data_IF_123000050398
#
_entry.id   IF_123000050398
#
_cell.length_a   1.000
_cell.length_b   1.000
_cell.length_c   1.000
_cell.angle_alpha   90.00
_cell.angle_beta   90.00
_cell.angle_gamma   90.00
#
_symmetry.space_group_name_H-M   'P 1'
#
loop_
_entity.id
_entity.type
_entity.pdbx_description
1 polymer ?
#
# COMPACT_ATOMS: atom_id res chain seq x y z
N UNK A 1 9.68 5.75 6.32
CA UNK A 1 8.87 5.06 6.81
C UNK A 1 7.48 5.27 6.31
N UNK A 2 6.50 4.51 5.49
CA UNK A 2 5.49 4.95 5.14
C UNK A 2 4.22 5.52 6.27
N UNK A 3 3.30 6.45 5.37
CA UNK A 3 2.49 6.80 6.78
C UNK A 3 1.55 5.91 7.10
N UNK A 4 0.88 4.95 5.81
CA UNK A 4 0.42 4.13 5.85
C UNK A 4 0.74 2.55 6.11
N UNK A 5 0.53 1.70 7.13
CA UNK A 5 1.29 0.42 6.85
C UNK A 5 -0.17 -0.70 7.01
N UNK A 6 -0.05 -1.48 5.51
CA UNK A 6 -0.86 -2.59 5.44
C UNK A 6 -0.19 -3.89 5.45
N UNK A 7 -0.38 -4.64 6.50
CA UNK A 7 0.16 -6.23 6.60
C UNK A 7 -0.90 -7.27 6.65
N UNK A 8 -0.32 -8.29 5.37
CA UNK A 8 -1.36 -9.33 5.36
C UNK A 8 -0.53 -10.48 5.30
N UNK A 9 -1.20 -11.19 6.33
CA UNK A 9 -0.99 -13.04 6.67
C UNK A 9 -2.09 -14.00 6.42
N UNK A 10 -2.29 -14.95 6.58
CA UNK A 10 -3.21 -16.07 6.13
C UNK A 10 -2.84 -17.04 7.57
N UNK A 11 -4.12 -18.20 7.78
CA UNK A 11 -4.37 -18.72 8.43
C UNK A 11 -4.35 -19.68 7.80
N UNK A 12 -3.64 -20.90 7.17
CA UNK A 12 -4.48 -22.43 6.63
C UNK A 12 -3.82 -23.63 7.75
N UNK A 13 -4.85 -24.31 7.74
CA UNK A 13 -5.00 -25.31 8.25
C UNK A 13 -4.38 -25.45 10.13
N UNK A 14 -4.72 -24.19 10.43
CA UNK A 14 -4.75 -23.74 11.89
C UNK A 14 -5.55 -24.46 12.67
N UNK A 15 -5.30 -24.90 13.74
CA UNK A 15 -6.50 -25.65 14.56
C UNK A 15 -7.55 -24.89 14.98
N UNK A 16 -8.51 -25.37 15.17
CA UNK A 16 -9.93 -24.48 15.30
C UNK A 16 -9.99 -23.79 16.55
N UNK A 17 -9.20 -23.88 17.52
CA UNK A 17 -9.42 -23.28 19.24
C UNK A 17 -8.42 -21.98 18.19
N UNK A 18 -7.60 -22.58 17.45
CA UNK A 18 -6.47 -20.84 17.39
C UNK A 18 -7.23 -19.74 16.45
N UNK A 19 -8.53 -20.29 15.60
CA UNK A 19 -8.75 -19.39 14.72
C UNK A 19 -10.01 -18.86 15.47
N UNK A 20 -10.89 -19.69 16.24
CA UNK A 20 -11.80 -18.68 17.47
C UNK A 20 -11.07 -17.48 18.16
N UNK A 21 -9.83 -18.46 18.82
CA UNK A 21 -9.44 -17.44 20.21
C UNK A 21 -8.54 -16.02 19.33
N UNK A 22 -8.04 -16.20 18.19
CA UNK A 22 -7.96 -14.89 17.00
C UNK A 22 -8.96 -13.88 17.16
N UNK A 23 -10.16 -14.56 16.85
CA UNK A 23 -11.36 -13.75 16.70
C UNK A 23 -11.90 -13.19 17.86
N UNK A 24 -11.83 -13.90 18.84
CA UNK A 24 -12.31 -13.34 20.02
C UNK A 24 -11.16 -12.32 20.61
N UNK A 25 -10.34 -12.45 20.40
CA UNK A 25 -8.75 -11.73 20.66
C UNK A 25 -8.92 -9.89 20.35
N UNK A 26 -8.88 -10.42 18.98
CA UNK A 26 -9.51 -8.92 18.09
C UNK A 26 -10.48 -8.33 18.37
N UNK A 27 -11.17 -9.04 18.97
CA UNK A 27 -13.05 -8.68 19.04
C UNK A 27 -13.27 -7.79 20.46
N UNK A 28 -12.32 -8.41 21.43
CA UNK A 28 -12.63 -8.26 22.86
C UNK A 28 -11.16 -7.47 23.53
N UNK A 29 -9.83 -7.49 22.92
CA UNK A 29 -8.57 -7.07 23.42
C UNK A 29 -8.96 -5.93 24.16
N UNK A 30 -8.35 -5.22 24.78
CA UNK A 30 -7.85 -3.96 25.67
C UNK A 30 -7.40 -3.24 24.45
N UNK A 31 -8.03 -1.62 24.23
CA UNK A 31 -7.75 -0.90 23.02
C UNK A 31 -8.33 -1.02 21.77
N UNK A 32 -9.27 -2.39 21.41
CA UNK A 32 -10.50 -2.28 21.00
C UNK A 32 -11.61 -1.15 21.40
N UNK A 33 -12.12 -0.38 20.59
CA UNK A 33 -13.03 0.78 20.63
C UNK A 33 -14.58 0.06 20.89
N UNK A 34 -14.89 -0.46 22.31
CA UNK A 34 -16.15 -0.94 22.19
C UNK A 34 -17.16 0.07 22.48
N UNK A 35 -17.92 0.11 22.50
CA UNK A 35 -19.48 0.97 22.07
C UNK A 35 -19.48 0.87 24.06
N UNK A 36 -18.74 2.18 24.34
CA UNK A 36 -18.69 2.41 26.25
C UNK A 36 -17.85 2.01 27.23
N UNK A 37 -16.68 2.04 27.29
CA UNK A 37 -16.00 2.30 28.35
C UNK A 37 -14.19 2.28 27.98
N UNK A 38 -13.96 3.34 29.60
CA UNK A 38 -12.86 3.88 29.67
C UNK A 38 -12.03 3.02 30.57
N UNK A 39 -10.54 2.79 30.36
CA UNK A 39 -9.65 1.66 31.33
C UNK A 39 -8.35 1.70 30.99
N UNK A 40 -7.29 2.50 29.76
CA UNK A 40 -6.29 2.30 29.00
C UNK A 40 -4.94 2.51 30.04
N UNK A 41 -4.95 3.31 31.03
CA UNK A 41 -3.93 3.75 32.01
C UNK A 41 -3.47 2.92 33.42
N UNK A 42 -4.36 1.95 33.33
CA UNK A 42 -3.59 1.22 34.69
C UNK A 42 -2.31 0.28 34.02
N UNK A 43 -1.65 0.02 34.99
CA UNK A 43 -0.10 -0.67 35.60
C UNK A 43 -0.74 -2.08 34.37
N UNK A 44 0.38 -2.29 34.08
CA UNK A 44 0.22 -3.67 32.93
C UNK A 44 0.33 -4.91 34.04
N UNK A 45 -0.56 -6.02 33.88
CA UNK A 45 -0.90 -6.83 34.83
C UNK A 45 0.07 -8.19 34.17
N UNK A 46 0.41 -9.15 35.72
CA UNK A 46 1.48 -9.81 35.69
C UNK A 46 1.39 -10.33 34.66
N UNK A 47 0.30 -11.13 34.04
CA UNK A 47 0.27 -11.88 33.21
C UNK A 47 0.94 -11.22 32.09
N UNK A 48 0.66 -10.19 31.58
CA UNK A 48 1.30 -9.01 30.80
C UNK A 48 2.68 -9.16 30.57
N UNK A 49 3.16 -8.93 32.09
CA UNK A 49 4.69 -8.95 32.07
C UNK A 49 5.14 -10.61 31.64
N UNK A 50 4.59 -11.32 32.00
CA UNK A 50 5.66 -12.95 31.98
C UNK A 50 5.39 -13.12 30.76
N UNK A 51 3.87 -12.89 29.66
CA UNK A 51 4.24 -13.20 28.17
C UNK A 51 5.57 -12.18 27.45
N UNK A 52 5.87 -10.65 28.43
CA UNK A 52 6.40 -10.11 27.57
C UNK A 52 8.02 -10.59 27.93
N UNK A 53 8.00 -11.33 28.87
CA UNK A 53 9.34 -11.83 29.39
C UNK A 53 9.39 -13.06 28.10
N UNK A 54 8.57 -13.83 27.86
CA UNK A 54 7.86 -15.28 26.97
C UNK A 54 8.30 -14.74 25.95
N UNK A 55 8.18 -13.89 25.38
CA UNK A 55 8.13 -12.91 23.87
C UNK A 55 9.77 -12.45 23.80
N UNK A 56 10.63 -11.52 24.66
CA UNK A 56 11.61 -11.44 24.44
C UNK A 56 12.82 -12.72 24.49
N UNK A 57 12.51 -13.75 24.99
CA UNK A 57 13.10 -14.98 25.33
C UNK A 57 13.03 -15.63 23.66
N UNK A 58 11.85 -15.61 23.05
CA UNK A 58 11.92 -16.35 21.80
C UNK A 58 12.12 -15.41 20.79
N UNK A 59 11.71 -14.60 20.57
CA UNK A 59 11.73 -13.46 19.40
C UNK A 59 13.19 -12.45 20.04
N UNK A 60 14.72 -12.97 19.15
CA UNK A 60 15.70 -12.02 19.28
C UNK A 60 15.42 -10.40 19.42
N UNK A 61 14.69 -10.20 18.02
CA UNK A 61 14.96 -8.55 17.77
C UNK A 61 13.36 -7.75 18.63
N UNK A 62 12.78 -8.75 19.40
CA UNK A 62 11.48 -8.23 19.78
C UNK A 62 12.03 -6.35 20.77
N UNK A 63 12.99 -6.87 21.29
CA UNK A 63 13.38 -5.71 22.31
C UNK A 63 13.83 -4.52 21.56
N UNK A 64 13.91 -4.32 20.05
CA UNK A 64 14.41 -3.01 19.32
C UNK A 64 13.43 -2.75 19.03
N UNK A 65 12.23 -3.23 19.11
CA UNK A 65 10.75 -2.50 18.60
C UNK A 65 10.04 -1.05 19.04
N UNK A 66 9.57 -0.40 18.50
CA UNK A 66 9.49 0.69 19.05
C UNK A 66 8.27 0.39 20.54
N UNK A 67 7.15 -0.37 20.21
CA UNK A 67 6.00 -0.90 20.91
C UNK A 67 6.70 -1.45 22.63
N UNK A 68 7.93 -1.74 22.68
CA UNK A 68 8.40 -2.22 23.55
C UNK A 68 9.30 -0.93 24.58
N UNK A 69 10.03 -0.66 23.75
CA UNK A 69 10.33 1.00 24.52
C UNK A 69 9.41 2.46 25.31
N UNK A 70 8.08 2.05 24.27
CA UNK A 70 7.25 2.42 24.86
C UNK A 70 6.83 1.73 26.61
N UNK A 71 6.52 0.54 26.46
CA UNK A 71 6.05 -0.21 27.28
C UNK A 71 7.10 -0.42 28.72
N UNK A 72 8.49 -0.18 28.01
CA UNK A 72 9.52 0.30 29.19
C UNK A 72 8.95 1.79 29.22
N UNK A 73 8.91 2.70 29.25
CA UNK A 73 9.06 4.00 29.49
C UNK A 73 7.92 4.38 30.43
N UNK A 74 6.46 3.72 29.71
CA UNK A 74 5.19 3.24 30.76
C UNK A 74 5.14 2.22 30.61
N UNK A 75 4.76 1.70 31.40
CA UNK A 75 4.36 0.33 31.75
C UNK A 75 2.64 -0.02 32.39
N UNK A 76 2.36 0.43 30.93
CA UNK A 76 0.69 0.40 31.52
C UNK A 76 -0.29 -1.00 30.39
N UNK A 77 -1.28 -1.01 30.43
CA UNK A 77 -1.72 -2.03 30.43
C UNK A 77 -1.49 -2.18 28.67
N UNK A 78 -2.20 -0.94 28.31
CA UNK A 78 -1.99 -0.67 26.63
C UNK A 78 -0.78 -0.73 26.08
N UNK A 79 0.15 -0.26 26.46
CA UNK A 79 1.30 -0.26 26.22
C UNK A 79 2.44 -1.62 26.14
N UNK A 80 1.69 -2.60 27.30
CA UNK A 80 1.91 -3.88 27.28
C UNK A 80 1.00 -4.78 26.15
N UNK A 81 0.04 -4.06 25.98
CA UNK A 81 -0.75 -4.85 25.20
C UNK A 81 -0.13 -4.19 23.57
N UNK A 82 -0.25 -3.58 23.41
CA UNK A 82 0.60 -3.04 21.78
C UNK A 82 1.49 -3.82 21.39
N UNK A 83 2.95 -3.85 22.59
CA UNK A 83 3.99 -4.22 22.70
C UNK A 83 3.71 -6.02 22.16
N UNK A 84 3.17 -6.83 23.10
CA UNK A 84 2.40 -8.15 23.15
C UNK A 84 1.80 -8.13 21.45
N UNK A 85 1.42 -7.47 20.96
CA UNK A 85 0.23 -7.65 19.54
C UNK A 85 1.58 -7.57 18.64
N UNK A 86 2.18 -6.32 18.16
CA UNK A 86 2.89 -6.29 17.42
C UNK A 86 4.00 -7.50 17.38
N UNK A 87 4.90 -7.19 18.70
CA UNK A 87 5.82 -8.81 18.55
C UNK A 87 4.96 -9.93 17.51
N UNK A 88 3.60 -10.16 18.27
CA UNK A 88 3.47 -11.45 17.44
C UNK A 88 2.39 -11.80 16.09
N UNK A 89 2.30 -10.54 15.89
CA UNK A 89 2.17 -10.16 14.85
C UNK A 89 2.79 -10.28 13.25
N UNK A 90 4.11 -9.63 13.96
CA UNK A 90 5.42 -9.92 13.01
C UNK A 90 6.04 -11.36 12.88
N UNK A 91 5.54 -12.03 13.94
CA UNK A 91 6.01 -13.29 14.00
C UNK A 91 5.44 -14.93 14.40
N UNK A 92 4.01 -14.57 13.67
CA UNK A 92 2.63 -15.47 13.50
C UNK A 92 3.41 -16.71 13.01
N UNK A 93 4.78 -16.74 12.56
CA UNK A 93 5.01 -18.61 11.81
C UNK A 93 5.59 -19.38 13.02
N UNK A 94 6.24 -18.15 13.54
CA UNK A 94 7.03 -18.44 15.08
C UNK A 94 6.17 -19.41 16.52
N UNK A 95 5.30 -18.44 16.26
CA UNK A 95 4.00 -18.80 17.59
C UNK A 95 3.20 -20.17 16.85
N UNK A 96 2.93 -19.96 15.73
CA UNK A 96 1.52 -20.82 15.33
C UNK A 96 2.56 -22.25 16.18
N UNK A 97 3.42 -22.49 15.58
CA UNK A 97 4.17 -23.88 16.24
C UNK A 97 3.93 -24.38 18.07
N UNK A 98 3.61 -23.13 18.55
CA UNK A 98 3.27 -23.45 20.48
C UNK A 98 2.27 -23.34 20.52
N UNK A 99 1.82 -25.19 21.44
CA UNK A 99 0.30 -24.86 22.11
C UNK A 99 0.46 -23.74 23.26
N UNK A 100 1.47 -23.69 24.10
CA UNK A 100 1.21 -22.60 25.31
C UNK A 100 0.85 -21.08 25.05
N UNK A 101 0.57 -20.52 23.75
CA UNK A 101 1.02 -19.41 23.50
C UNK A 101 -0.83 -19.56 23.79
N UNK A 102 -1.34 -20.33 23.29
CA UNK A 102 -3.12 -20.52 22.28
C UNK A 102 -3.73 -20.54 23.67
N UNK A 103 -3.18 -21.52 24.75
CA UNK A 103 -4.18 -21.36 26.26
C UNK A 103 -3.64 -20.13 26.81
N UNK A 104 -3.06 -19.04 26.67
CA UNK A 104 -3.13 -18.06 27.30
C UNK A 104 -3.58 -17.24 26.48
N UNK A 105 -4.31 -16.75 25.28
CA UNK A 105 -4.79 -16.34 24.66
C UNK A 105 -6.70 -16.72 25.20
N UNK A 106 -6.87 -18.04 25.47
CA UNK A 106 -8.20 -18.79 25.68
C UNK A 106 -8.63 -18.67 26.71
N UNK A 107 -7.44 -18.25 28.27
CA UNK A 107 -7.83 -18.19 29.23
C UNK A 107 -7.14 -16.79 29.61
N UNK A 108 -7.20 -15.65 29.20
CA UNK A 108 -6.68 -14.24 30.03
C UNK A 108 -7.91 -13.90 31.04
N UNK A 109 -7.74 -13.55 31.91
CA UNK A 109 -8.80 -12.92 32.68
C UNK A 109 -8.63 -11.43 32.52
N UNK A 110 -10.25 -11.59 32.48
CA UNK A 110 -10.83 -10.36 31.91
C UNK A 110 -11.79 -10.39 30.53
N UNK A 111 -11.99 -11.35 29.93
CA UNK A 111 -12.91 -11.98 28.87
C UNK A 111 -14.17 -12.44 29.75
N UNK A 112 -14.35 -11.43 30.47
CA UNK A 112 -16.51 -11.52 30.54
C UNK A 112 -17.21 -11.44 29.26
N UNK A 113 -17.57 -12.80 28.47
CA UNK A 113 -17.77 -12.62 27.50
C UNK A 113 -20.03 -12.03 27.58
N UNK A 114 -19.43 -11.19 28.23
CA UNK A 114 -21.11 -10.00 28.31
C UNK A 114 -20.46 -9.02 27.50
N UNK A 115 -21.51 -8.80 26.60
CA UNK A 115 -22.19 -7.63 25.99
C UNK A 115 -21.71 -6.89 24.73
N UNK A 116 -20.10 -6.57 24.56
CA UNK A 116 -19.91 -5.32 23.74
C UNK A 116 -18.45 -5.51 23.20
N UNK A 117 -18.31 -6.27 21.86
CA UNK A 117 -17.20 -6.44 21.26
C UNK A 117 -17.16 -5.14 19.93
N UNK A 118 -16.22 -5.16 19.74
CA UNK A 118 -15.54 -3.86 18.44
C UNK A 118 -15.63 -4.29 16.92
N UNK A 119 -15.80 -5.82 16.98
CA UNK A 119 -16.14 -6.22 15.35
C UNK A 119 -17.23 -6.16 14.95
N UNK A 120 -16.94 -5.14 13.73
CA UNK A 120 -18.27 -5.27 12.60
C UNK A 120 -18.02 -6.22 11.24
N UNK A 121 -18.76 -5.86 10.47
CA UNK A 121 -19.04 -5.66 9.03
C UNK A 121 -19.44 -4.98 8.33
N UNK A 122 -20.32 -5.82 7.32
CA UNK A 122 -21.30 -4.58 6.50
C UNK A 122 -22.33 -3.98 7.20
N UNK A 123 -22.87 -3.09 6.54
CA UNK A 123 -24.15 -2.17 7.30
C UNK A 123 -25.20 -3.28 7.31
N UNK A 124 -25.95 -3.21 8.69
CA UNK A 124 -27.29 -3.27 8.46
C UNK A 124 -27.03 -5.35 8.99
N UNK A 125 -25.96 -6.09 9.29
CA UNK A 125 -25.86 -6.81 9.73
C UNK A 125 -25.06 -7.69 11.29
N UNK A 126 -26.25 -7.54 12.36
CA UNK A 126 -25.54 -7.52 13.36
C UNK A 126 -24.13 -8.85 13.11
N UNK A 127 -23.44 -8.32 14.13
CA UNK A 127 -22.07 -9.31 14.12
C UNK A 127 -22.08 -10.08 15.51
N UNK A 128 -22.22 -11.35 16.01
CA UNK A 128 -22.45 -11.91 16.64
C UNK A 128 -21.13 -12.68 17.13
N UNK A 129 -20.28 -12.16 18.22
CA UNK A 129 -18.72 -12.50 18.37
C UNK A 129 -18.49 -13.98 18.20
N UNK A 130 -19.40 -14.94 18.82
CA UNK A 130 -19.01 -16.02 19.37
C UNK A 130 -19.34 -16.98 17.92
N UNK A 131 -20.37 -16.78 16.78
CA UNK A 131 -21.00 -17.32 15.77
C UNK A 131 -19.69 -17.25 14.62
N UNK A 132 -19.36 -16.01 14.65
CA UNK A 132 -18.01 -15.55 13.82
C UNK A 132 -16.72 -16.07 14.48
N UNK A 133 -16.57 -16.63 15.22
CA UNK A 133 -15.53 -17.29 16.07
C UNK A 133 -15.90 -18.48 15.54
N UNK A 134 -16.76 -19.49 15.74
CA UNK A 134 -17.29 -20.42 15.70
C UNK A 134 -17.01 -20.42 13.68
N UNK A 135 -17.55 -19.55 13.01
CA UNK A 135 -17.45 -19.79 11.65
C UNK A 135 -16.34 -19.99 10.82
N UNK A 136 -15.15 -19.10 11.38
CA UNK A 136 -14.23 -18.72 11.34
C UNK A 136 -13.21 -20.13 11.91
N UNK A 137 -13.73 -20.63 13.05
CA UNK A 137 -12.84 -22.14 13.99
C UNK A 137 -13.11 -23.39 12.91
N UNK A 138 -14.23 -23.08 12.16
CA UNK A 138 -14.74 -24.61 11.50
C UNK A 138 -14.46 -24.22 10.08
N UNK A 139 -13.95 -22.96 9.29
CA UNK A 139 -13.58 -22.86 8.31
C UNK A 139 -12.31 -23.31 7.41
N UNK A 140 -12.81 -24.70 6.41
CA UNK A 140 -11.37 -25.56 6.19
C UNK A 140 -10.58 -24.51 4.67
N UNK A 141 -10.80 -23.28 4.64
CA UNK A 141 -10.24 -22.24 3.54
C UNK A 141 -9.22 -21.92 3.77
N UNK A 142 -8.59 -20.78 3.02
CA UNK A 142 -8.10 -19.72 3.55
C UNK A 142 -8.62 -18.69 4.58
N UNK A 143 -7.92 -18.19 5.20
CA UNK A 143 -8.55 -17.26 6.03
C UNK A 143 -7.19 -15.81 5.89
N UNK A 144 -7.42 -14.86 5.24
CA UNK A 144 -6.55 -13.47 5.26
C UNK A 144 -6.59 -13.01 6.85
N UNK A 145 -5.93 -12.70 7.10
CA UNK A 145 -5.87 -11.39 8.35
C UNK A 145 -4.72 -10.08 8.61
N UNK A 146 -5.27 -9.11 7.84
CA UNK A 146 -4.79 -8.14 7.65
C UNK A 146 -4.92 -7.07 8.70
N UNK A 147 -3.88 -6.26 8.82
CA UNK A 147 -3.73 -5.07 9.98
C UNK A 147 -3.42 -3.89 8.59
N UNK A 148 -3.78 -2.78 9.12
CA UNK A 148 -4.22 -1.65 8.17
C UNK A 148 -3.89 -0.79 9.72
N UNK A 149 -2.56 0.55 9.61
CA UNK A 149 -2.38 1.23 10.84
C UNK A 149 -1.72 2.31 10.29
N UNK A 150 -2.22 3.45 10.67
CA UNK A 150 -1.72 4.99 10.53
C UNK A 150 -0.75 5.17 11.98
N UNK A 151 0.32 6.14 11.69
CA UNK A 151 0.45 7.16 13.06
C UNK A 151 -0.52 7.86 13.65
N UNK A 152 -0.21 7.60 14.87
CA UNK A 152 -1.13 8.70 15.66
C UNK A 152 -1.48 9.93 14.99
N UNK A 153 -0.64 10.78 14.78
CA UNK A 153 -0.79 12.19 14.26
C UNK A 153 -1.46 12.23 12.96
N UNK A 154 -1.53 11.33 12.07
CA UNK A 154 -1.91 11.44 10.40
C UNK A 154 -3.94 10.97 11.36
N UNK A 155 -3.40 9.83 11.89
CA UNK A 155 -5.10 9.67 12.48
C UNK A 155 -6.35 10.70 12.90
N UNK A 156 -5.36 10.98 13.85
CA UNK A 156 -5.85 12.31 14.61
C UNK A 156 -6.26 13.02 13.71
N UNK A 157 -5.52 13.59 12.85
CA UNK A 157 -5.36 14.88 12.24
C UNK A 157 -6.34 14.53 10.71
N UNK A 158 -6.96 13.23 10.40
CA UNK A 158 -7.54 13.08 9.42
C UNK A 158 -9.20 12.02 9.80
N UNK A 159 -9.20 12.24 11.31
CA UNK A 159 -10.51 11.65 11.21
C UNK A 159 -10.08 9.91 11.91
N UNK A 160 -9.19 9.20 11.56
CA UNK A 160 -9.24 7.86 11.58
C UNK A 160 -8.98 7.14 13.19
N UNK A 161 -8.99 8.11 14.00
CA UNK A 161 -9.14 7.94 15.43
C UNK A 161 -10.14 7.11 16.15
N UNK A 162 -11.28 6.91 15.16
CA UNK A 162 -12.41 6.09 15.72
C UNK A 162 -12.77 5.51 14.86
N UNK A 163 -13.58 4.20 15.07
CA UNK A 163 -14.16 3.29 14.65
C UNK A 163 -14.61 3.68 13.34
N UNK A 164 -15.78 4.39 13.69
CA UNK A 164 -16.64 5.08 12.37
C UNK A 164 -16.18 5.59 11.30
N UNK A 165 -14.93 6.04 11.05
CA UNK A 165 -14.62 6.29 9.96
C UNK A 165 -13.64 4.54 9.26
N UNK A 166 -12.85 4.04 9.95
CA UNK A 166 -12.73 2.82 9.38
C UNK A 166 -13.84 1.56 8.93
N UNK A 167 -14.96 1.93 9.55
CA UNK A 167 -16.30 1.52 8.89
C UNK A 167 -16.82 1.87 8.12
N UNK A 168 -16.38 3.33 7.74
CA UNK A 168 -17.04 4.04 6.45
C UNK A 168 -16.08 3.18 5.56
N UNK A 169 -14.41 3.71 5.08
CA UNK A 169 -13.61 3.06 4.49
C UNK A 169 -13.88 2.03 4.46
N UNK A 170 -13.83 0.93 4.95
CA UNK A 170 -13.85 -0.66 4.72
C UNK A 170 -14.91 -0.78 3.50
N UNK A 171 -16.27 -0.68 4.50
CA UNK A 171 -17.48 -0.75 3.58
C UNK A 171 -17.80 -0.36 2.77
N UNK A 172 -17.13 0.79 1.96
CA UNK A 172 -16.78 1.43 0.98
C UNK A 172 -16.28 0.96 -0.33
N UNK A 173 -14.89 -0.31 0.47
CA UNK A 173 -14.11 -0.77 -0.44
C UNK A 173 -14.13 -2.38 -0.31
N UNK A 174 -15.30 -2.89 0.08
CA UNK A 174 -15.61 -4.30 -0.27
C UNK A 174 -15.48 -5.00 -1.79
N UNK A 175 -15.65 -4.24 -2.50
CA UNK A 175 -15.23 -4.79 -4.00
C UNK A 175 -13.45 -4.95 -4.64
N UNK A 176 -12.95 -4.14 -3.75
CA UNK A 176 -11.36 -3.98 -3.74
C UNK A 176 -11.20 -5.22 -3.02
N UNK A 177 -11.75 -5.58 -2.10
CA UNK A 177 -11.52 -6.89 -1.28
C UNK A 177 -11.78 -8.54 -1.81
N UNK A 178 -12.93 -8.60 -2.65
CA UNK A 178 -12.92 -9.22 -3.61
C UNK A 178 -12.32 -9.63 -4.95
N UNK A 179 -11.71 -8.45 -5.82
CA UNK A 179 -11.11 -8.24 -6.74
C UNK A 179 -9.94 -8.67 -6.33
N UNK A 180 -8.99 -8.69 -5.07
CA UNK A 180 -7.66 -8.64 -4.99
C UNK A 180 -7.51 -9.97 -3.98
N UNK A 181 -8.55 -10.46 -3.15
CA UNK A 181 -8.68 -11.58 -2.46
C UNK A 181 -9.07 -12.74 -3.68
N UNK A 182 -9.49 -12.70 -4.84
CA UNK A 182 -10.13 -13.49 -5.57
C UNK A 182 -11.41 -14.11 -4.97
N UNK A 183 -12.25 -13.48 -4.81
CA UNK A 183 -13.61 -13.78 -4.13
C UNK A 183 -14.44 -13.52 -4.64
N UNK A 184 -15.43 -14.14 -4.85
CA UNK A 184 -16.79 -13.75 -5.68
C UNK A 184 -18.06 -13.18 -4.74
N UNK A 185 -18.38 -12.04 -4.98
CA UNK A 185 -18.85 -11.24 -4.19
C UNK A 185 -19.76 -11.66 -3.02
N UNK A 186 -20.26 -12.34 -3.55
CA UNK A 186 -21.57 -13.27 -2.89
C UNK A 186 -21.25 -14.48 -1.56
N UNK A 187 -19.82 -14.68 -2.34
CA UNK A 187 -19.04 -15.28 -1.12
C UNK A 187 -17.99 -14.82 -0.07
N UNK A 188 -17.69 -13.41 -0.14
CA UNK A 188 -16.89 -12.80 0.63
C UNK A 188 -18.04 -13.08 1.76
N UNK A 189 -16.57 -13.03 3.00
CA UNK A 189 -17.06 -12.92 4.28
C UNK A 189 -16.03 -12.02 5.23
N UNK A 190 -15.95 -10.74 5.54
CA UNK A 190 -14.79 -10.27 6.25
C UNK A 190 -16.00 -9.58 7.72
N UNK A 191 -14.41 -9.49 8.56
CA UNK A 191 -14.74 -8.90 9.72
C UNK A 191 -13.41 -8.39 10.10
N UNK A 192 -14.17 -7.06 11.35
CA UNK A 192 -13.38 -6.02 11.16
C UNK A 192 -12.80 -5.37 12.60
N UNK A 193 -12.16 -5.25 13.45
CA UNK A 193 -12.34 -4.70 14.90
C UNK A 193 -10.88 -3.28 14.48
N UNK A 194 -11.18 -2.03 15.08
CA UNK A 194 -10.33 -1.20 15.20
C UNK A 194 -9.71 -0.98 16.50
N UNK A 195 -8.88 -0.63 16.89
CA UNK A 195 -8.10 -0.69 18.16
C UNK A 195 -7.00 0.78 18.01
N UNK A 196 -7.91 1.25 18.40
CA UNK A 196 -7.33 2.80 19.59
C UNK A 196 -6.10 2.65 20.13
N UNK A 197 -4.90 2.72 19.64
CA UNK A 197 -3.62 2.18 20.11
C UNK A 197 -2.69 3.96 20.72
N UNK A 198 -2.15 3.99 21.66
CA UNK A 198 -1.29 5.22 21.53
C UNK A 198 -0.60 5.69 20.46
N UNK A 199 0.05 5.19 19.86
CA UNK A 199 1.09 5.37 18.89
C UNK A 199 1.03 5.24 17.98
N UNK A 200 0.01 3.62 16.98
CA UNK A 200 -0.44 3.45 15.44
C UNK A 200 -1.84 2.91 15.84
N UNK A 201 -2.89 3.68 16.03
CA UNK A 201 -4.09 3.87 15.80
C UNK A 201 -4.35 2.48 14.37
N UNK A 202 -5.04 1.07 14.83
CA UNK A 202 -4.89 0.28 13.33
C UNK A 202 -6.62 -0.25 13.69
N UNK A 203 -6.58 -1.19 12.51
CA UNK A 203 -7.86 -1.68 12.49
C UNK A 203 -7.28 -3.18 12.06
N UNK A 204 -7.63 -4.41 12.66
CA UNK A 204 -7.52 -5.63 12.10
C UNK A 204 -8.93 -6.17 11.28
N UNK A 205 -8.41 -6.80 10.06
CA UNK A 205 -9.45 -7.30 9.19
C UNK A 205 -8.88 -8.68 8.67
N UNK A 206 -10.40 -9.63 8.83
CA UNK A 206 -10.30 -10.70 8.51
C UNK A 206 -11.07 -10.75 6.95
N UNK A 207 -10.43 -11.78 6.32
CA UNK A 207 -11.61 -11.92 5.03
C UNK A 207 -10.61 -13.45 4.35
N UNK A 208 -12.36 -13.84 4.22
CA UNK A 208 -12.26 -15.50 4.02
C UNK A 208 -13.71 -15.71 2.85
N UNK A 209 -13.68 -16.56 1.85
CA UNK A 209 -14.90 -16.96 1.33
C UNK A 209 -15.58 -17.70 1.88
N UNK A 210 -16.76 -18.09 1.55
CA UNK A 210 -17.47 -19.13 1.87
C UNK A 210 -17.54 -20.05 0.90
N UNK A 211 -16.76 -20.00 0.05
CA UNK A 211 -16.46 -21.06 -1.00
C UNK A 211 -14.78 -21.34 -0.64
N UNK A 212 -14.31 -22.63 0.07
CA UNK A 212 -12.98 -22.90 0.56
C UNK A 212 -11.66 -22.71 -0.73
N UNK A 213 -12.55 -23.26 -2.08
CA UNK A 213 -11.32 -22.96 -3.24
C UNK A 213 -10.89 -21.59 -3.32
N UNK A 214 -12.04 -20.47 -2.90
CA UNK A 214 -11.56 -19.45 -3.21
C UNK A 214 -10.47 -18.46 -2.47
N UNK A 215 -9.72 -17.38 -2.07
CA UNK A 215 -9.30 -16.49 -1.51
C UNK A 215 -7.90 -16.48 -1.76
N UNK A 216 -7.44 -16.25 -2.85
CA UNK A 216 -6.10 -16.22 -3.36
C UNK A 216 -5.44 -14.62 -3.26
N UNK A 217 -4.68 -14.35 -2.59
CA UNK A 217 -4.49 -12.85 -2.60
C UNK A 217 -2.62 -13.20 -3.35
N UNK A 218 -2.57 -12.16 -4.13
CA UNK A 218 -0.87 -12.38 -4.80
C UNK A 218 -0.40 -10.53 -3.91
N UNK A 219 1.18 -10.74 -4.21
CA UNK A 219 1.97 -9.61 -3.80
C UNK A 219 1.70 -8.47 -4.10
N UNK A 220 0.98 -8.46 -6.08
CA UNK A 220 0.42 -7.39 -6.74
C UNK A 220 -1.02 -6.86 -5.82
N UNK A 221 -2.06 -7.44 -5.45
CA UNK A 221 -3.04 -7.50 -4.83
C UNK A 221 -3.18 -6.92 -3.65
N UNK A 222 -1.80 -7.28 -2.94
CA UNK A 222 -1.76 -6.82 -1.50
C UNK A 222 -1.07 -4.71 -1.93
N UNK A 223 0.18 -4.83 -2.88
CA UNK A 223 0.32 -3.29 -3.20
C UNK A 223 -1.11 -2.66 -3.59
N UNK A 224 -1.79 -2.86 -4.41
CA UNK A 224 -2.85 -2.39 -4.82
C UNK A 224 -4.37 -1.98 -4.22
N UNK A 225 -4.21 -3.34 -2.71
CA UNK A 225 -4.92 -3.04 -1.71
C UNK A 225 -4.18 -1.46 -0.88
N UNK A 226 -2.76 -1.51 -0.66
CA UNK A 226 -2.38 -0.89 0.49
C UNK A 226 -2.20 0.45 -0.18
N UNK A 227 -2.42 0.76 -1.86
CA UNK A 227 -2.38 2.01 -2.80
C UNK A 227 -3.57 2.74 -2.63
N UNK A 228 -4.66 1.39 -2.73
CA UNK A 228 -6.13 2.07 -2.96
C UNK A 228 -6.50 2.69 -1.20
N UNK A 229 -6.01 2.00 -0.13
CA UNK A 229 -6.28 2.59 1.15
C UNK A 229 -5.93 3.98 1.29
N UNK A 230 -4.10 4.00 0.50
CA UNK A 230 -3.41 4.90 0.83
C UNK A 230 -4.27 6.60 0.27
N UNK A 231 -4.56 6.09 -1.01
CA UNK A 231 -5.68 6.89 -2.00
C UNK A 231 -6.98 7.28 -1.12
N UNK A 232 -7.14 7.11 -0.35
CA UNK A 232 -8.72 7.48 0.05
C UNK A 232 -8.54 8.36 1.35
N UNK A 233 -7.37 7.73 2.03
CA UNK A 233 -7.59 8.15 3.83
C UNK A 233 -6.39 9.66 3.26
N UNK A 234 -5.51 9.50 2.30
CA UNK A 234 -4.67 10.59 1.94
C UNK A 234 -5.12 11.63 0.92
N UNK A 235 -6.24 11.59 0.58
CA UNK A 235 -7.21 11.76 -0.89
C UNK A 235 -6.64 13.43 -1.04
N UNK A 236 -6.72 14.40 0.10
CA UNK A 236 -6.61 15.69 0.07
C UNK A 236 -5.04 15.87 -0.39
N UNK A 237 -3.88 15.23 0.53
CA UNK A 237 -2.60 15.87 0.13
C UNK A 237 -2.17 15.07 -1.13
N UNK A 238 -2.91 13.87 -1.80
CA UNK A 238 -2.07 13.41 -3.03
C UNK A 238 -3.13 14.35 -4.22
N UNK A 239 -3.92 15.03 -3.93
CA UNK A 239 -4.82 16.09 -4.68
C UNK A 239 -3.72 17.03 -5.36
N UNK A 240 -3.29 18.24 -4.21
CA UNK A 240 -1.58 18.45 -4.13
C UNK A 240 -0.46 18.23 -5.36
N UNK A 241 -0.25 17.27 -4.87
CA UNK A 241 0.82 16.14 -5.56
C UNK A 241 0.61 15.86 -6.85
N UNK A 242 -0.49 15.77 -7.39
CA UNK A 242 -0.97 15.59 -8.65
C UNK A 242 -1.33 17.03 -9.37
N UNK A 243 -1.26 17.84 -9.11
CA UNK A 243 -1.64 19.01 -9.33
C UNK A 243 -0.11 19.72 -9.86
N UNK A 244 0.94 19.30 -8.51
CA UNK A 244 2.18 19.13 -9.08
C UNK A 244 2.93 18.40 -10.30
N UNK A 245 2.68 17.32 -9.92
CA UNK A 245 3.03 16.31 -10.98
C UNK A 245 2.29 16.32 -12.42
N UNK A 246 1.33 17.03 -12.49
CA UNK A 246 0.74 17.32 -13.75
C UNK A 246 1.61 18.36 -14.69
N UNK A 247 1.72 19.74 -13.62
CA UNK A 247 2.42 20.93 -14.31
C UNK A 247 3.93 20.44 -14.50
N UNK A 248 4.32 19.96 -13.16
CA UNK A 248 6.10 19.53 -13.82
C UNK A 248 6.20 18.63 -15.17
N UNK A 249 5.09 17.70 -15.16
CA UNK A 249 4.55 16.82 -16.26
C UNK A 249 4.48 18.02 -17.48
N UNK A 250 3.92 18.42 -17.52
CA UNK A 250 3.65 19.54 -19.10
C UNK A 250 5.09 20.16 -18.81
N UNK A 251 5.16 21.25 -18.38
CA UNK A 251 6.86 21.54 -18.07
C UNK A 251 7.96 20.61 -18.88
N UNK A 252 7.92 19.31 -18.41
CA UNK A 252 8.71 18.47 -18.83
C UNK A 252 8.60 18.56 -20.44
N UNK A 253 7.07 18.10 -20.78
CA UNK A 253 6.88 18.51 -22.65
C UNK A 253 7.53 19.45 -22.87
N UNK A 254 7.41 20.54 -22.83
CA UNK A 254 7.88 22.06 -23.17
C UNK A 254 9.33 22.40 -23.38
N UNK A 255 10.06 21.95 -22.19
CA UNK A 255 11.06 21.94 -22.44
C UNK A 255 11.74 20.93 -23.19
N UNK A 256 11.65 19.56 -23.35
CA UNK A 256 11.73 18.61 -24.18
C UNK A 256 11.25 19.13 -25.88
N UNK A 257 10.07 19.93 -26.17
CA UNK A 257 9.86 20.15 -27.35
C UNK A 257 10.94 21.43 -27.48
N UNK A 258 11.10 22.35 -26.84
CA UNK A 258 11.95 23.33 -27.22
C UNK A 258 13.42 22.92 -27.28
N UNK A 259 13.91 22.34 -26.33
CA UNK A 259 15.48 21.80 -26.90
C UNK A 259 15.60 21.08 -27.85
N UNK A 260 14.48 20.12 -28.27
CA UNK A 260 14.68 19.50 -30.18
C UNK A 260 14.41 20.75 -30.69
N UNK A 261 13.37 21.61 -30.68
CA UNK A 261 13.36 23.14 -32.01
C UNK A 261 14.55 23.49 -32.02
N UNK A 262 15.20 23.65 -31.10
CA UNK A 262 16.90 24.49 -30.89
C UNK A 262 17.94 24.02 -31.21
N UNK A 263 17.44 21.99 -30.61
CA UNK A 263 18.79 21.55 -31.74
C UNK A 263 18.80 21.54 -33.21
N UNK A 264 17.03 21.00 -33.51
CA UNK A 264 16.90 21.30 -34.80
C UNK A 264 17.24 22.73 -36.09
N UNK A 265 17.30 23.57 -35.25
CA UNK A 265 17.52 24.78 -35.68
C UNK A 265 19.21 25.08 -35.92
N UNK A 266 19.40 24.57 -35.05
CA UNK A 266 21.29 24.68 -35.04
C UNK A 266 21.31 24.04 -36.06
N UNK A 267 20.91 22.77 -36.20
CA UNK A 267 21.23 21.74 -37.15
C UNK A 267 21.51 22.61 -38.74
N UNK A 268 20.51 23.06 -39.10
CA UNK A 268 19.72 23.95 -40.28
C UNK A 268 21.06 25.18 -40.61
N UNK A 269 21.39 25.65 -39.00
CA UNK A 269 22.99 26.91 -39.30
C UNK A 269 23.97 26.42 -39.48
N UNK A 270 24.27 24.99 -39.79
CA UNK A 270 25.76 24.02 -39.48
C UNK A 270 26.50 23.95 -38.16
N UNK A 271 25.41 24.36 -37.18
CA UNK A 271 26.06 24.07 -35.75
C UNK A 271 25.22 22.87 -35.16
N UNK A 272 25.88 22.13 -34.77
CA UNK A 272 25.88 20.42 -34.66
C UNK A 272 26.19 20.23 -33.23
N UNK A 273 25.48 20.30 -31.88
CA UNK A 273 26.03 20.19 -30.66
C UNK A 273 25.46 18.76 -30.53
N UNK A 274 24.64 18.06 -31.15
CA UNK A 274 24.15 16.90 -30.63
C UNK A 274 24.29 15.79 -31.63
N UNK A 275 25.57 15.40 -32.13
CA UNK A 275 25.68 14.86 -33.45
C UNK A 275 24.80 13.40 -32.84
N UNK A 276 24.33 12.88 -32.19
CA UNK A 276 23.24 11.87 -32.12
C UNK A 276 22.03 11.68 -32.25
N UNK A 277 21.82 13.34 -31.75
CA UNK A 277 20.09 13.42 -32.22
C UNK A 277 20.07 13.63 -33.48
N UNK A 278 21.20 14.44 -34.18
CA UNK A 278 21.04 15.02 -35.76
C UNK A 278 20.89 13.97 -36.23
N UNK A 279 22.13 12.76 -36.07
CA UNK A 279 21.75 11.46 -37.19
C UNK A 279 20.49 10.61 -37.06
N UNK A 280 19.79 10.75 -35.71
CA UNK A 280 18.86 9.90 -34.91
C UNK A 280 17.59 10.55 -35.91
N UNK A 281 17.43 11.93 -36.09
CA UNK A 281 16.75 12.81 -36.94
C UNK A 281 16.46 12.54 -38.19
N UNK A 282 17.71 12.84 -38.79
CA UNK A 282 17.74 12.32 -40.30
C UNK A 282 17.56 11.10 -40.59
N UNK A 283 17.67 10.12 -40.06
CA UNK A 283 17.31 8.52 -40.40
C UNK A 283 15.60 8.56 -39.93
N UNK A 284 14.96 8.80 -39.10
CA UNK A 284 13.51 8.50 -38.39
C UNK A 284 12.88 9.30 -40.24
N UNK A 285 12.94 10.99 -40.31
CA UNK A 285 13.11 11.20 -41.33
C UNK A 285 12.55 10.39 -42.63
N UNK A 286 13.84 9.86 -42.96
CA UNK A 286 13.99 8.96 -43.91
C UNK A 286 13.08 8.30 -43.35
N UNK A 287 13.23 7.20 -42.78
CA UNK A 287 11.78 5.65 -42.43
C UNK A 287 10.61 6.15 -42.35
N UNK A 288 10.17 7.24 -42.00
CA UNK A 288 8.83 8.18 -41.93
C UNK A 288 8.49 8.56 -43.40
N UNK A 289 9.35 9.16 -44.58
CA UNK A 289 8.95 9.11 -45.84
C UNK A 289 8.42 7.98 -46.14
N UNK A 290 8.74 6.33 -46.20
CA UNK A 290 8.83 5.70 -47.02
C UNK A 290 7.67 4.33 -45.41
N UNK A 291 7.27 5.07 -44.88
CA UNK A 291 6.33 4.96 -44.01
C UNK A 291 4.72 4.79 -44.02
N UNK A 292 3.84 3.75 -44.71
CA UNK A 292 2.54 4.32 -44.87
C UNK A 292 1.52 4.39 -43.71
N UNK A 293 0.38 5.27 -43.87
CA UNK A 293 -0.17 5.48 -42.82
C UNK A 293 0.01 6.09 -41.57
N UNK A 294 -1.00 6.04 -40.63
CA UNK A 294 -1.04 7.66 -39.12
C UNK A 294 0.85 7.30 -38.88
N UNK A 295 1.28 8.49 -39.02
CA UNK A 295 2.52 8.64 -38.41
C UNK A 295 2.23 8.92 -37.27
N UNK A 296 2.30 8.42 -36.09
CA UNK A 296 1.55 8.35 -34.78
C UNK A 296 2.66 6.72 -33.97
N UNK A 297 3.32 6.83 -32.78
CA UNK A 297 4.24 6.38 -31.91
C UNK A 297 3.17 4.90 -32.12
N UNK A 298 2.19 4.76 -31.91
CA UNK A 298 1.54 3.63 -31.52
C UNK A 298 1.41 2.45 -32.89
N UNK A 299 1.33 3.40 -33.72
CA UNK A 299 1.03 2.79 -35.13
C UNK A 299 2.77 2.11 -36.24
N UNK A 300 3.65 2.77 -35.49
CA UNK A 300 5.05 2.47 -36.08
C UNK A 300 5.27 1.40 -35.95
N UNK A 301 6.04 0.36 -36.63
CA UNK A 301 6.64 -0.20 -36.53
C UNK A 301 8.67 -0.29 -35.71
N UNK A 302 8.56 -1.80 -35.08
CA UNK A 302 9.40 -1.59 -33.85
C UNK A 302 10.84 -0.97 -34.22
N UNK A 303 11.39 -1.39 -35.37
CA UNK A 303 12.80 -0.60 -35.78
C UNK A 303 12.46 1.19 -35.74
N UNK A 304 11.19 1.35 -36.20
CA UNK A 304 11.26 2.82 -35.96
C UNK A 304 10.85 3.45 -34.83
N UNK A 305 10.30 2.80 -33.99
CA UNK A 305 9.82 2.97 -32.25
C UNK A 305 11.29 2.80 -31.97
N UNK A 306 12.50 2.16 -32.20
CA UNK A 306 13.67 2.37 -31.53
C UNK A 306 13.97 3.74 -31.78
N UNK A 307 14.21 4.00 -32.94
CA UNK A 307 15.10 5.20 -33.51
C UNK A 307 14.04 6.14 -32.57
N UNK A 308 12.66 6.31 -32.83
CA UNK A 308 12.31 7.10 -31.54
C UNK A 308 12.64 7.72 -29.92
N UNK A 309 12.57 6.04 -29.77
CA UNK A 309 12.97 6.20 -27.89
C UNK A 309 14.58 6.50 -28.00
N UNK A 310 15.20 6.40 -28.91
CA UNK A 310 16.80 6.44 -28.91
C UNK A 310 16.73 7.87 -28.85
N UNK A 311 16.29 9.14 -29.39
CA UNK A 311 16.12 10.34 -29.82
C UNK A 311 15.73 10.92 -28.58
N UNK A 312 14.46 10.18 -28.14
CA UNK A 312 13.45 10.81 -26.54
C UNK A 312 14.60 10.66 -25.28
N UNK A 313 15.42 9.18 -25.37
CA UNK A 313 16.65 9.23 -24.00
C UNK A 313 18.00 10.16 -24.27
N UNK A 314 17.80 10.46 -25.17
CA UNK A 314 18.78 11.72 -25.79
C UNK A 314 19.04 12.87 -25.58
N UNK A 315 17.67 12.76 -26.05
CA UNK A 315 17.16 14.35 -25.48
C UNK A 315 16.40 14.73 -24.01
N UNK A 316 16.54 13.53 -23.20
CA UNK A 316 16.64 13.08 -21.73
C UNK A 316 17.65 13.75 -21.16
N UNK A 317 19.20 14.04 -21.70
CA UNK A 317 20.17 14.48 -21.56
C UNK A 317 20.56 15.58 -21.41
N UNK A 318 19.67 16.53 -21.91
CA UNK A 318 19.67 17.70 -22.17
C UNK A 318 19.56 18.43 -20.59
N UNK A 319 20.19 19.49 -20.12
CA UNK A 319 20.41 19.75 -18.84
C UNK A 319 18.96 20.24 -18.05
N UNK A 320 17.79 20.93 -19.06
CA UNK A 320 16.55 21.30 -18.74
C UNK A 320 15.56 20.18 -18.92
N UNK A 321 15.56 19.80 -19.63
CA UNK A 321 15.20 18.33 -19.74
C UNK A 321 15.07 17.57 -18.78
N UNK A 322 16.78 17.13 -18.15
CA UNK A 322 16.76 16.34 -17.39
C UNK A 322 16.37 16.71 -16.10
N UNK A 323 16.86 18.14 -15.75
CA UNK A 323 15.82 18.99 -14.73
C UNK A 323 14.11 18.58 -14.33
N UNK A 324 13.54 18.93 -15.42
CA UNK A 324 12.45 18.52 -15.17
C UNK A 324 12.10 17.08 -15.39
N UNK A 325 12.68 16.18 -15.95
CA UNK A 325 12.66 14.81 -15.57
C UNK A 325 12.92 14.17 -14.02
N UNK A 326 13.92 14.60 -13.24
CA UNK A 326 13.76 14.58 -12.05
C UNK A 326 12.58 14.90 -11.25
N UNK A 327 12.45 16.16 -11.17
CA UNK A 327 11.42 16.99 -10.55
C UNK A 327 9.98 16.40 -10.82
N UNK A 328 9.90 15.62 -11.95
CA UNK A 328 8.66 14.83 -12.00
C UNK A 328 8.73 13.75 -11.51
N UNK A 329 10.07 12.91 -11.80
CA UNK A 329 10.04 11.81 -10.78
C UNK A 329 9.79 11.48 -9.07
N UNK A 330 10.43 12.79 -8.50
CA UNK A 330 10.33 13.00 -7.48
C UNK A 330 8.98 13.00 -7.09
N UNK A 331 8.14 14.04 -7.64
CA UNK A 331 6.68 14.00 -7.37
C UNK A 331 6.00 12.22 -7.23
N UNK A 332 6.38 11.54 -8.29
CA UNK A 332 6.06 10.35 -7.82
C UNK A 332 6.38 9.69 -6.55
N UNK A 333 7.58 9.89 -6.69
CA UNK A 333 7.98 9.35 -5.43
C UNK A 333 7.78 9.76 -4.17
N UNK A 334 7.48 11.08 -3.76
CA UNK A 334 6.37 11.44 -2.47
C UNK A 334 5.21 10.74 -2.67
N UNK A 335 4.63 10.49 -3.53
CA UNK A 335 3.52 10.16 -3.82
C UNK A 335 3.54 7.92 -2.87
N UNK A 336 4.72 7.59 -3.66
CA UNK A 336 5.17 6.25 -3.21
C UNK A 336 5.08 5.99 -2.33
N UNK A 337 5.87 7.28 -1.32
CA UNK A 337 6.61 7.17 0.26
C UNK A 337 5.10 7.20 1.19
N UNK A 338 3.89 7.73 0.85
CA UNK A 338 2.54 7.08 1.44
C UNK A 338 2.72 5.57 2.15
N UNK A 339 2.99 4.95 1.23
CA UNK A 339 2.42 3.20 1.53
C UNK A 339 3.74 2.52 1.13
N UNK A 340 4.60 3.06 0.62
CA UNK A 340 5.69 2.24 0.27
C UNK A 340 7.09 2.77 0.56
N UNK A 341 8.43 1.88 1.17
CA UNK A 341 9.19 2.83 1.78
C UNK A 341 10.41 1.81 0.47
N UNK A 342 10.49 2.25 -0.74
CA UNK A 342 11.10 1.64 -1.85
C UNK A 342 11.60 2.91 -2.99
N UNK A 343 12.37 3.04 -3.37
CA UNK A 343 12.83 3.97 -4.53
C UNK A 343 11.90 3.58 -5.60
N UNK A 344 11.42 5.12 -6.44
CA UNK A 344 11.21 4.36 -7.90
C UNK A 344 12.36 4.05 -8.65
N UNK A 345 12.41 2.97 -9.10
CA UNK A 345 13.06 2.71 -10.40
C UNK A 345 13.30 3.61 -11.55
N UNK A 346 14.51 4.16 -11.91
CA UNK A 346 14.61 5.02 -12.99
C UNK A 346 14.51 4.22 -14.35
N UNK A 347 13.41 4.62 -14.67
CA UNK A 347 13.16 3.94 -16.22
C UNK A 347 13.76 5.26 -16.72
N UNK A 348 13.87 4.59 -18.67
CA UNK A 348 14.12 5.96 -19.40
C UNK A 348 12.97 6.46 -19.68
N UNK A 349 13.19 7.99 -20.54
CA UNK A 349 11.98 8.94 -20.72
C UNK A 349 11.22 8.47 -21.16
N UNK A 350 11.87 7.40 -22.48
CA UNK A 350 11.25 6.47 -23.89
C UNK A 350 10.08 5.08 -23.65
N UNK A 351 10.52 4.96 -22.46
CA UNK A 351 9.70 3.79 -20.86
C UNK A 351 8.64 4.34 -20.24
N UNK A 352 8.27 5.47 -20.33
CA UNK A 352 7.21 6.55 -19.74
C UNK A 352 5.91 6.27 -20.02
N UNK A 353 4.99 5.76 -20.02
CA UNK A 353 3.65 5.47 -20.34
C UNK A 353 3.03 7.31 -20.38
N UNK A 354 3.28 7.41 -19.47
CA UNK A 354 2.70 9.21 -19.52
C UNK A 354 3.39 10.08 -20.12
N UNK A 355 4.44 9.81 -20.63
CA UNK A 355 5.34 10.86 -21.80
C UNK A 355 5.29 10.25 -23.25
N UNK A 356 3.94 9.16 -23.30
CA UNK A 356 4.29 9.36 -24.97
C UNK A 356 3.95 10.49 -25.72
N UNK A 357 3.29 11.74 -25.18
CA UNK A 357 3.39 12.58 -26.28
C UNK A 357 4.37 13.08 -26.84
N UNK A 358 5.50 13.20 -25.79
CA UNK A 358 7.14 13.44 -26.26
C UNK A 358 7.64 12.63 -27.32
N UNK A 359 7.17 11.26 -27.73
CA UNK A 359 7.47 10.64 -28.26
C UNK A 359 6.44 10.98 -29.79
N UNK A 360 5.43 11.31 -30.03
CA UNK A 360 4.72 12.27 -31.31
C UNK A 360 5.49 13.60 -31.47
N UNK A 361 5.36 14.00 -30.73
CA UNK A 361 5.94 15.60 -30.53
C UNK A 361 7.73 15.04 -31.99
N UNK A 362 8.41 14.07 -31.40
CA UNK A 362 9.75 13.82 -31.79
C UNK A 362 9.29 13.50 -33.59
N UNK A 363 8.14 12.51 -33.89
CA UNK A 363 7.50 11.78 -35.11
C UNK A 363 7.56 13.26 -35.54
N UNK A 364 6.38 13.82 -34.98
CA UNK A 364 6.08 15.27 -35.77
C UNK A 364 7.19 16.35 -36.45
N UNK A 365 8.06 16.40 -35.44
CA UNK A 365 9.07 17.32 -35.67
C UNK A 365 10.26 17.01 -37.04
N UNK A 366 10.22 15.25 -37.09
CA UNK A 366 10.62 14.41 -37.99
C UNK A 366 10.32 14.55 -39.43
N UNK A 367 8.90 14.59 -39.42
CA UNK A 367 8.23 14.49 -40.81
C UNK A 367 8.51 16.10 -40.98
N UNK A 368 8.52 17.41 -40.73
CA UNK A 368 8.92 18.20 -40.94
C UNK A 368 10.09 18.58 -41.30
N UNK A 369 10.95 17.74 -40.65
CA UNK A 369 12.93 18.37 -41.07
C UNK A 369 12.98 17.60 -42.33
N UNK A 370 12.23 16.74 -42.68
CA UNK A 370 12.58 16.19 -44.48
C UNK A 370 12.06 16.13 -45.41
#
# INVERSE_FOLDING_TARGET
MPKLILRCNYLKNSPPAHLANYINYIGTREGVEKVGSTTSSLPATDRQKSLIEDILAKIPDANRMHEYHDYIQRPTRENASEFITQALENNLDIIAKKKNYMDYLANRPGVEIIGTHGLFSNEGEPVVLSRVAEEVANHPGVIWTNVISLRREDAERLGYDSAAQWQALLRSRVQLLCENCKIDSRNLKWYAAFHNESHHPHVHLVVYSSDPSEGYLTAKGIDAMRSAYAHDIFRQEFLSIYDKATEQRNQLKEQAEKGLLFLLQQMQEGVCHNLKIAEQMQLLSRRLKNTGGKKVYGYLKADVKAIVNDIVDELAKEERVAECYQAWLKSREEIQHYYKDSEIEMIPLSQQKELKSVKNMVIREAVRFG
#
